data_IF_963318790386
#
_entry.id   IF_963318790386
#
_cell.length_a   1.000
_cell.length_b   1.000
_cell.length_c   1.000
_cell.angle_alpha   90.00
_cell.angle_beta   90.00
_cell.angle_gamma   90.00
#
_symmetry.space_group_name_H-M   'P 1'
#
loop_
_entity.id
_entity.type
_entity.pdbx_description
1 polymer ?
#
# COMPACT_ATOMS: atom_id res chain seq x y z
N UNK A 1 -28.01 4.44 6.57
CA UNK A 1 -26.91 5.18 7.77
C UNK A 1 -25.76 5.23 6.56
N UNK A 2 -25.04 6.05 6.83
CA UNK A 2 -23.48 5.99 6.41
C UNK A 2 -22.61 5.48 6.69
N UNK A 3 -22.05 4.51 5.75
CA UNK A 3 -21.01 3.31 5.68
C UNK A 3 -19.43 4.14 6.45
N UNK A 4 -18.62 3.54 7.01
CA UNK A 4 -17.03 4.00 7.42
C UNK A 4 -16.13 3.83 5.94
N UNK A 5 -15.33 4.69 5.62
CA UNK A 5 -15.10 5.05 5.02
C UNK A 5 -13.46 5.02 4.94
N UNK A 6 -12.63 4.23 4.53
CA UNK A 6 -11.01 4.29 4.46
C UNK A 6 -10.47 4.47 3.28
N UNK A 7 -9.64 5.46 2.95
CA UNK A 7 -8.59 5.51 1.77
C UNK A 7 -7.17 5.01 2.26
N UNK A 8 -6.68 4.10 1.33
CA UNK A 8 -5.51 3.63 1.80
C UNK A 8 -4.30 4.07 0.64
N UNK A 9 -3.72 4.96 1.28
CA UNK A 9 -2.71 5.12 0.49
C UNK A 9 -1.25 4.30 0.48
N UNK A 10 -1.03 3.71 -0.62
CA UNK A 10 -0.13 2.69 -0.84
C UNK A 10 1.24 2.95 -1.88
N UNK A 11 2.52 2.35 -1.89
CA UNK A 11 3.04 2.12 -2.18
C UNK A 11 3.86 0.82 -1.94
N UNK A 12 3.72 -0.36 -3.51
CA UNK A 12 4.58 -1.56 -3.19
C UNK A 12 5.26 -1.90 -2.70
N UNK A 13 6.67 -0.43 -2.52
CA UNK A 13 7.82 -0.63 -1.49
C UNK A 13 7.95 -0.81 -0.14
N UNK A 14 7.19 -0.16 -0.14
CA UNK A 14 6.12 -0.40 1.63
C UNK A 14 6.15 -1.75 2.64
N UNK A 15 7.13 -2.70 3.31
CA UNK A 15 6.51 -3.60 3.95
C UNK A 15 5.55 -3.23 4.76
N UNK A 16 5.14 -1.69 5.14
CA UNK A 16 4.25 -1.85 6.46
C UNK A 16 2.59 -1.34 5.17
N UNK A 17 2.80 -0.86 4.11
CA UNK A 17 2.06 -0.50 3.37
C UNK A 17 1.31 -2.44 2.84
N UNK A 18 2.23 -3.13 2.92
CA UNK A 18 1.39 -4.57 2.18
C UNK A 18 0.76 -5.01 3.69
N UNK A 19 1.62 -4.93 4.69
CA UNK A 19 0.93 -4.99 5.91
C UNK A 19 -0.82 -4.29 6.40
N UNK A 20 -0.86 -3.08 6.19
CA UNK A 20 -1.75 -2.41 5.91
C UNK A 20 -2.75 -3.24 5.09
N UNK A 21 -2.71 -2.88 3.58
CA UNK A 21 -3.52 -4.15 2.53
C UNK A 21 -4.41 -5.05 3.49
N UNK A 22 -3.06 -6.04 3.03
CA UNK A 22 -3.71 -7.83 3.90
C UNK A 22 -4.45 -7.49 5.13
N UNK A 23 -4.63 -6.77 6.10
CA UNK A 23 -5.62 -6.68 7.69
C UNK A 23 -6.63 -6.05 6.86
N UNK A 24 -6.45 -4.68 6.07
CA UNK A 24 -8.00 -4.26 5.33
C UNK A 24 -8.10 -5.24 4.46
N UNK A 25 -7.92 -6.25 3.58
CA UNK A 25 -8.37 -7.28 2.66
C UNK A 25 -9.43 -8.61 3.59
N UNK A 26 -8.33 -8.74 4.62
CA UNK A 26 -8.40 -10.11 5.45
C UNK A 26 -9.24 -10.39 7.00
N UNK A 27 -8.73 -8.53 7.63
CA UNK A 27 -9.76 -8.74 9.14
C UNK A 27 -10.89 -8.45 9.13
N UNK A 28 -12.36 -9.39 10.25
CA UNK A 28 -13.39 -9.05 10.23
C UNK A 28 -13.72 -7.33 10.45
N UNK A 29 -12.90 -7.27 11.69
CA UNK A 29 -12.79 -5.75 12.11
C UNK A 29 -13.27 -5.06 10.72
N UNK A 30 -13.01 -4.90 9.13
CA UNK A 30 -12.96 -4.12 8.68
C UNK A 30 -14.13 -4.44 7.31
N UNK A 31 -13.97 -5.46 7.53
CA UNK A 31 -15.43 -6.24 6.69
C UNK A 31 -16.18 -5.22 6.17
N UNK A 32 -17.32 -4.82 7.13
CA UNK A 32 -18.16 -3.72 6.80
C UNK A 32 -17.55 -2.16 6.07
N UNK A 33 -16.11 -2.14 6.39
CA UNK A 33 -15.99 -0.73 5.80
C UNK A 33 -15.73 -0.22 4.17
N UNK A 34 -15.92 0.66 3.35
CA UNK A 34 -16.04 1.10 1.86
C UNK A 34 -14.36 1.70 1.30
N UNK A 35 -13.75 0.63 0.92
CA UNK A 35 -12.35 0.91 1.63
C UNK A 35 -11.75 0.90 -0.08
N UNK A 36 -11.18 2.08 -0.47
CA UNK A 36 -10.24 2.57 -1.59
C UNK A 36 -8.76 2.58 -1.41
N UNK A 37 -8.34 1.70 -2.25
CA UNK A 37 -6.81 1.70 -2.21
C UNK A 37 -6.29 2.18 -3.22
N UNK A 38 -5.18 3.44 -3.18
CA UNK A 38 -4.46 4.76 -3.76
C UNK A 38 -2.92 4.23 -3.90
N UNK A 39 -2.91 3.87 -5.07
CA UNK A 39 -1.53 3.85 -5.67
C UNK A 39 -0.78 5.06 -5.70
N UNK A 40 0.61 5.57 -4.82
CA UNK A 40 1.18 6.52 -4.85
C UNK A 40 2.70 6.23 -5.06
N UNK A 41 3.34 7.65 -5.45
CA UNK A 41 4.60 7.56 -5.22
C UNK A 41 5.55 7.64 -4.39
N UNK A 42 6.12 6.69 -2.93
CA UNK A 42 6.27 7.21 -1.73
C UNK A 42 7.91 8.05 -1.80
N UNK A 43 8.56 8.35 -3.12
CA UNK A 43 9.76 8.77 -3.26
C UNK A 43 9.62 10.43 -3.63
N UNK A 44 7.90 10.60 -4.36
CA UNK A 44 7.24 11.79 -4.50
C UNK A 44 7.22 12.52 -3.36
N UNK A 45 6.22 11.68 -2.31
CA UNK A 45 5.67 12.44 -1.16
C UNK A 45 6.87 12.19 -0.67
N UNK A 46 7.95 11.84 0.40
CA UNK A 46 8.79 12.09 0.66
C UNK A 46 9.48 13.41 0.37
N UNK A 47 9.82 13.65 -1.19
CA UNK A 47 10.30 14.72 -1.53
C UNK A 47 9.84 15.65 -1.45
N UNK A 48 8.00 15.86 -1.66
CA UNK A 48 7.08 16.57 -1.07
C UNK A 48 7.47 17.38 0.50
N UNK A 49 7.17 16.36 1.14
CA UNK A 49 7.54 16.67 2.86
C UNK A 49 9.12 16.63 3.11
N UNK A 50 9.98 16.87 2.45
CA UNK A 50 11.40 16.64 2.54
C UNK A 50 11.87 15.92 3.50
N UNK A 51 11.18 14.57 3.76
CA UNK A 51 11.53 13.89 4.56
C UNK A 51 13.00 13.21 3.98
N UNK A 52 13.47 12.50 4.75
CA UNK A 52 14.66 11.47 4.63
C UNK A 52 14.23 9.73 4.61
N UNK A 53 14.44 9.37 3.23
CA UNK A 53 14.31 7.77 3.22
C UNK A 53 14.69 7.10 4.79
N UNK A 54 13.51 6.35 4.88
CA UNK A 54 14.22 5.69 6.73
C UNK A 54 15.15 4.64 6.34
N UNK A 55 15.74 3.74 5.32
CA UNK A 55 16.98 3.50 5.31
C UNK A 55 18.40 3.98 5.03
N UNK A 56 18.28 5.54 5.16
CA UNK A 56 19.30 6.50 4.69
C UNK A 56 19.71 6.87 6.27
N UNK A 57 19.17 6.43 7.48
CA UNK A 57 19.03 6.86 8.61
C UNK A 57 19.95 5.67 9.51
N UNK A 58 20.89 5.72 10.12
CA UNK A 58 21.79 5.06 10.71
C UNK A 58 20.72 4.23 11.64
N UNK A 59 20.90 2.66 12.40
CA UNK A 59 19.88 1.79 12.27
C UNK A 59 19.03 1.63 12.11
N UNK A 60 18.02 2.05 11.27
CA UNK A 60 16.47 2.38 11.06
C UNK A 60 16.26 1.42 10.42
N UNK A 61 17.38 0.92 8.90
CA UNK A 61 17.18 -0.10 7.96
C UNK A 61 17.18 -1.08 9.14
N UNK A 62 18.01 -1.93 10.32
CA UNK A 62 17.83 -3.41 10.91
C UNK A 62 16.83 -2.87 11.51
N UNK A 63 16.21 -1.98 12.60
CA UNK A 63 15.21 -1.72 13.37
C UNK A 63 13.88 -2.28 12.18
N UNK A 64 14.07 -1.90 11.41
CA UNK A 64 12.53 -2.07 10.24
C UNK A 64 12.76 -3.37 9.87
N UNK A 65 13.82 -3.74 9.65
CA UNK A 65 13.66 -5.39 9.45
C UNK A 65 13.08 -6.31 10.46
N UNK A 66 13.47 -5.84 11.54
CA UNK A 66 12.91 -6.09 12.40
C UNK A 66 11.70 -6.09 12.49
N UNK A 67 11.18 -5.29 12.41
CA UNK A 67 9.67 -4.34 12.97
C UNK A 67 8.26 -4.93 12.07
N UNK A 68 8.71 -5.17 10.67
CA UNK A 68 8.26 -5.92 9.26
C UNK A 68 7.66 -7.17 9.80
N UNK A 69 8.70 -7.70 10.38
CA UNK A 69 8.74 -8.96 10.78
C UNK A 69 7.62 -9.59 12.08
N UNK A 70 7.41 -8.65 12.82
CA UNK A 70 7.16 -8.88 14.22
C UNK A 70 5.59 -8.08 13.64
N UNK A 71 5.06 -7.39 13.01
CA UNK A 71 3.61 -7.04 12.43
C UNK A 71 3.13 -7.76 11.70
N UNK A 72 4.28 -8.59 10.68
CA UNK A 72 3.78 -9.51 10.27
C UNK A 72 3.04 -11.00 10.62
N UNK A 73 3.82 -11.24 11.70
CA UNK A 73 3.56 -12.28 12.76
C UNK A 73 2.38 -11.90 13.57
N UNK A 74 2.41 -10.57 14.12
CA UNK A 74 0.84 -10.35 14.68
C UNK A 74 0.06 -10.65 14.30
N UNK A 75 -0.03 -9.85 12.65
CA UNK A 75 -1.41 -9.85 11.93
C UNK A 75 -1.46 -10.80 10.89
N UNK A 76 -0.49 -12.09 11.44
CA UNK A 76 -0.68 -13.25 10.07
C UNK A 76 -0.63 -12.78 8.72
N UNK A 77 0.43 -12.17 8.25
CA UNK A 77 0.54 -11.32 7.37
C UNK A 77 2.38 -12.32 6.41
N UNK A 78 2.02 -12.82 5.64
CA UNK A 78 2.81 -14.23 4.77
C UNK A 78 4.26 -13.18 4.90
N UNK A 79 5.14 -13.10 4.91
CA UNK A 79 6.28 -12.32 4.73
C UNK A 79 7.72 -12.65 4.43
N UNK A 80 8.60 -13.07 4.11
CA UNK A 80 10.12 -13.01 3.71
C UNK A 80 10.86 -12.88 4.38
N UNK A 81 11.32 -13.53 5.11
CA UNK A 81 12.27 -13.12 6.30
C UNK A 81 13.68 -12.58 6.21
N UNK A 82 14.18 -13.00 4.86
CA UNK A 82 15.28 -11.49 5.20
C UNK A 82 14.34 -10.55 4.25
N UNK A 83 15.26 -9.06 3.69
CA UNK A 83 15.08 -8.12 3.08
C UNK A 83 15.52 -8.64 1.72
N UNK A 84 14.51 -8.71 0.77
CA UNK A 84 14.59 -9.05 -0.69
C UNK A 84 15.74 -8.18 -1.37
N UNK A 85 16.44 -8.85 -2.00
CA UNK A 85 17.92 -8.63 -2.61
C UNK A 85 18.13 -7.39 -3.59
N UNK A 86 18.11 -6.22 -2.94
CA UNK A 86 18.16 -4.59 -3.86
C UNK A 86 17.03 -4.08 -3.26
N UNK A 87 16.41 -4.70 -2.04
CA UNK A 87 15.50 -3.35 -1.30
C UNK A 87 16.49 -2.15 -1.08
N UNK A 88 15.57 -1.30 -1.28
CA UNK A 88 14.30 -0.65 -1.76
C UNK A 88 14.40 -0.49 -3.24
N UNK A 89 13.69 -0.72 -4.07
CA UNK A 89 13.81 -0.84 -5.19
C UNK A 89 13.51 0.57 -5.92
N UNK A 90 13.32 1.62 -7.23
CA UNK A 90 12.74 2.31 -7.33
C UNK A 90 11.08 1.94 -7.83
N UNK A 91 10.54 2.13 -7.24
CA UNK A 91 9.08 1.70 -7.82
C UNK A 91 7.83 2.42 -8.72
N UNK A 92 8.71 4.01 -9.16
CA UNK A 92 7.78 4.69 -9.72
C UNK A 92 7.24 3.84 -11.32
N UNK A 93 7.98 2.98 -11.98
CA UNK A 93 7.33 2.32 -13.35
C UNK A 93 6.03 1.21 -12.47
N UNK A 94 6.35 0.86 -11.71
CA UNK A 94 5.48 -0.12 -10.79
C UNK A 94 4.41 0.71 -10.43
N UNK A 95 4.11 1.61 -10.00
CA UNK A 95 2.98 2.33 -9.19
C UNK A 95 2.64 3.27 -10.57
N UNK A 96 3.23 3.42 -11.57
CA UNK A 96 2.57 3.69 -12.81
C UNK A 96 1.83 2.67 -13.33
N UNK A 97 1.86 1.12 -13.32
CA UNK A 97 1.39 0.18 -13.72
C UNK A 97 -0.26 0.36 -13.33
N UNK A 98 0.46 0.70 -11.86
CA UNK A 98 -0.94 0.10 -10.50
C UNK A 98 -2.19 1.06 -11.27
N UNK A 99 -1.11 2.65 -11.55
CA UNK A 99 -2.64 3.40 -11.98
C UNK A 99 -2.73 3.68 -13.63
N UNK A 100 -2.55 2.70 -14.13
CA UNK A 100 -2.91 2.41 -15.32
C UNK A 100 -3.86 1.43 -15.49
N UNK A 101 -3.80 0.70 -14.46
CA UNK A 101 -4.86 -0.58 -13.89
C UNK A 101 -6.22 0.24 -13.43
N UNK A 102 -5.81 1.33 -12.45
CA UNK A 102 -6.87 1.74 -11.77
C UNK A 102 -7.83 2.91 -12.93
N UNK A 103 -7.16 3.08 -14.32
CA UNK A 103 -7.77 3.61 -15.26
C UNK A 103 -8.21 3.19 -16.72
N UNK A 104 -8.08 1.68 -16.77
CA UNK A 104 -8.30 0.76 -18.12
C UNK A 104 -9.37 -0.31 -17.07
N UNK A 105 -9.09 -0.58 -16.16
CA UNK A 105 -9.68 -2.01 -15.29
C UNK A 105 -9.08 -1.87 -13.78
N UNK A 106 -10.34 -0.53 -13.37
CA UNK A 106 -10.68 -0.15 -11.72
C UNK A 106 -10.76 -2.14 -11.15
N UNK A 107 -11.69 -2.89 -11.60
CA UNK A 107 -11.91 -4.15 -11.09
C UNK A 107 -10.70 -5.00 -10.97
N UNK A 108 -9.53 -4.99 -11.62
CA UNK A 108 -8.53 -5.80 -11.69
C UNK A 108 -7.18 -5.19 -10.50
N UNK A 109 -7.92 -3.40 -10.19
CA UNK A 109 -6.36 -3.15 -8.98
C UNK A 109 -6.06 -3.74 -7.76
N UNK A 110 -6.97 -4.44 -6.98
CA UNK A 110 -7.05 -4.94 -6.05
C UNK A 110 -6.29 -6.40 -6.38
N UNK A 111 -6.37 -7.02 -7.25
CA UNK A 111 -6.13 -8.38 -7.46
C UNK A 111 -4.46 -8.17 -7.54
N UNK A 112 -4.17 -6.82 -8.34
CA UNK A 112 -2.90 -6.57 -9.22
C UNK A 112 -2.17 -5.99 -8.04
N UNK A 113 -3.06 -5.24 -7.09
CA UNK A 113 -1.90 -4.75 -6.13
C UNK A 113 -1.11 -6.15 -5.09
N UNK A 114 -2.56 -7.39 -4.42
CA UNK A 114 -2.10 -8.02 -3.83
C UNK A 114 -0.82 -9.38 -4.93
N UNK A 115 -1.18 -9.26 -6.24
CA UNK A 115 0.29 -9.62 -6.91
C UNK A 115 1.01 -9.39 -6.88
N UNK A 116 1.50 -7.95 -6.85
CA UNK A 116 2.61 -7.51 -6.49
C UNK A 116 3.14 -7.02 -5.52
N UNK A 117 2.51 -7.17 -4.08
CA UNK A 117 2.64 -7.42 -2.66
C UNK A 117 2.68 -8.82 -2.64
N UNK A 118 2.70 -9.97 -2.98
CA UNK A 118 2.88 -11.21 -3.00
C UNK A 118 4.54 -11.50 -3.42
N UNK A 119 4.51 -10.96 -4.91
CA UNK A 119 5.86 -11.54 -5.72
C UNK A 119 6.93 -10.67 -4.75
N UNK A 120 6.65 -9.53 -4.54
CA UNK A 120 7.74 -8.84 -3.42
C UNK A 120 8.12 -8.75 -2.14
N UNK A 121 6.90 -9.33 -1.30
CA UNK A 121 6.92 -9.77 -0.27
C UNK A 121 7.07 -11.04 0.73
N UNK A 122 6.62 -11.78 -0.15
CA UNK A 122 6.32 -12.99 -0.07
C UNK A 122 7.45 -13.89 -1.17
N UNK A 123 7.71 -13.46 -1.94
CA UNK A 123 8.75 -14.21 -2.89
C UNK A 123 9.95 -13.83 -2.72
N UNK A 124 10.31 -12.11 -2.41
CA UNK A 124 11.39 -11.44 -2.04
C UNK A 124 11.71 -11.13 -3.32
N UNK A 125 11.11 -11.05 -4.58
CA UNK A 125 11.32 -10.04 -6.17
C UNK A 125 11.35 -8.73 -5.81
N UNK A 126 12.89 -8.43 -5.53
CA UNK A 126 13.04 -6.81 -5.83
C UNK A 126 13.03 -6.04 -7.13
N UNK A 127 12.96 -7.24 -8.29
CA UNK A 127 13.05 -6.76 -9.60
C UNK A 127 11.34 -6.49 -10.01
N UNK A 128 10.80 -6.53 -9.18
CA UNK A 128 9.10 -5.46 -9.33
C UNK A 128 8.95 -4.33 -9.53
N UNK A 129 10.44 -3.58 -9.07
CA UNK A 129 10.66 -2.25 -8.91
C UNK A 129 11.23 -2.05 -10.90
N UNK A 130 11.27 -2.98 -12.27
CA UNK A 130 11.51 -3.02 -13.24
C UNK A 130 10.62 -3.57 -13.81
N UNK A 131 10.14 -3.13 -15.63
CA UNK A 131 8.93 -3.15 -16.03
C UNK A 131 9.74 -4.80 -16.03
N UNK A 132 10.52 -5.13 -16.94
CA UNK A 132 10.77 -6.90 -17.11
C UNK A 132 9.97 -7.60 -15.85
N UNK A 133 10.74 -7.05 -14.49
CA UNK A 133 10.03 -7.83 -12.93
C UNK A 133 8.53 -8.13 -12.87
N UNK A 134 8.14 -6.52 -12.85
CA UNK A 134 6.34 -6.98 -12.70
C UNK A 134 5.55 -7.55 -13.90
N UNK A 135 6.44 -7.94 -15.34
CA UNK A 135 5.38 -7.93 -16.33
C UNK A 135 4.93 -9.41 -16.36
N UNK A 136 5.64 -10.28 -15.72
CA UNK A 136 5.11 -11.59 -15.30
C UNK A 136 4.00 -11.57 -14.54
N UNK A 137 3.94 -10.76 -13.18
CA UNK A 137 3.15 -10.43 -12.57
C UNK A 137 1.76 -10.05 -13.01
N UNK A 138 1.78 -8.74 -13.81
CA UNK A 138 0.88 -8.44 -14.83
C UNK A 138 0.15 -9.79 -15.37
N UNK A 139 0.85 -10.26 -16.06
CA UNK A 139 -0.04 -11.56 -17.05
C UNK A 139 -0.58 -12.49 -16.63
N UNK A 140 0.09 -12.73 -15.05
CA UNK A 140 -0.86 -13.49 -14.27
C UNK A 140 -2.28 -13.42 -13.73
N UNK A 141 -2.93 -11.61 -13.42
CA UNK A 141 -3.77 -11.07 -13.77
C UNK A 141 -4.84 -11.14 -14.80
N UNK A 142 -3.80 -10.81 -16.05
CA UNK A 142 -4.56 -10.05 -17.25
C UNK A 142 -4.48 -10.81 -19.04
N UNK A 143 -3.24 -11.77 -18.28
CA UNK A 143 -3.24 -12.57 -19.28
C UNK A 143 -2.00 -11.87 -20.43
N UNK A 144 -1.41 -12.50 -21.65
CA UNK A 144 -0.03 -11.53 -22.01
C UNK A 144 -1.12 -10.00 -22.72
N UNK A 145 -1.69 -10.11 -23.54
CA UNK A 145 -2.83 -8.98 -24.42
C UNK A 145 -3.27 -7.62 -23.26
N UNK A 146 -3.51 -8.42 -22.69
CA UNK A 146 -3.95 -7.81 -21.33
C UNK A 146 -3.02 -6.64 -20.38
N UNK A 147 -2.08 -7.51 -20.18
CA UNK A 147 -0.50 -6.67 -20.13
C UNK A 147 -0.27 -5.64 -21.08
N UNK A 148 0.22 -5.91 -21.71
CA UNK A 148 0.55 -5.32 -23.02
C UNK A 148 -0.08 -3.92 -22.95
N UNK A 149 -1.11 -3.84 -22.95
CA UNK A 149 -2.44 -2.67 -23.02
C UNK A 149 -1.56 -1.97 -21.51
N UNK A 150 -1.86 -2.33 -20.35
CA UNK A 150 -1.42 -1.69 -19.12
C UNK A 150 -0.03 -1.47 -19.30
N UNK A 151 1.27 -1.63 -20.00
CA UNK A 151 2.41 -1.42 -20.11
C UNK A 151 2.51 -0.45 -21.69
N UNK A 152 1.72 -0.16 -22.14
CA UNK A 152 1.76 0.89 -23.08
C UNK A 152 0.88 1.90 -22.25
N UNK A 153 -0.49 1.87 -21.67
CA UNK A 153 -1.14 2.77 -21.11
C UNK A 153 -0.34 3.64 -19.75
N UNK A 154 0.56 2.77 -19.31
CA UNK A 154 1.57 3.32 -17.89
C UNK A 154 2.75 4.21 -18.42
N UNK A 155 2.64 4.60 -19.94
CA UNK A 155 3.87 5.79 -20.58
C UNK A 155 2.60 6.71 -20.97
N UNK A 156 1.16 6.68 -20.74
CA UNK A 156 0.50 8.00 -21.27
C UNK A 156 0.77 8.60 -20.07
N UNK A 157 0.04 10.55 -20.46
CA UNK A 157 0.04 11.57 -19.48
C UNK A 157 -0.55 11.60 -18.48
N UNK A 158 -2.19 11.07 -19.06
CA UNK A 158 -3.20 10.45 -17.95
C UNK A 158 -2.74 9.86 -17.05
N UNK A 159 -2.18 8.26 -17.08
CA UNK A 159 -1.73 7.60 -15.82
C UNK A 159 -0.56 8.78 -14.99
N UNK A 160 0.54 9.30 -15.89
CA UNK A 160 1.36 9.93 -15.24
C UNK A 160 0.93 11.28 -14.41
N UNK A 161 -0.36 11.90 -14.54
CA UNK A 161 -0.81 12.82 -14.19
C UNK A 161 -1.39 12.46 -12.92
N UNK A 162 -2.30 11.08 -13.17
CA UNK A 162 -3.18 10.06 -12.10
C UNK A 162 -2.11 10.30 -10.85
N UNK A 163 -1.01 9.22 -11.42
CA UNK A 163 0.05 8.66 -10.38
C UNK A 163 0.44 10.34 -9.26
N UNK A 164 0.68 11.29 -10.05
CA UNK A 164 0.82 12.70 -9.33
C UNK A 164 -0.23 13.43 -8.53
N UNK A 165 -1.18 13.26 -8.93
CA UNK A 165 -2.38 13.31 -8.46
C UNK A 165 -2.65 12.92 -7.00
N UNK A 166 -2.80 11.84 -7.13
CA UNK A 166 -3.07 11.16 -5.94
C UNK A 166 -2.02 11.05 -4.93
N UNK A 167 -0.35 11.15 -5.43
CA UNK A 167 0.63 11.41 -4.43
C UNK A 167 0.46 13.25 -4.04
N UNK A 168 -0.11 13.90 -4.64
CA UNK A 168 -0.17 15.18 -4.06
C UNK A 168 -1.44 15.28 -3.54
N UNK A 169 -2.34 14.54 -3.59
CA UNK A 169 -3.96 14.52 -2.42
C UNK A 169 -3.27 13.66 -1.00
N UNK A 170 -2.43 12.48 -1.21
CA UNK A 170 -2.19 12.44 -0.12
C UNK A 170 -1.10 13.25 0.48
N UNK A 171 -0.07 14.00 0.33
CA UNK A 171 0.75 15.07 0.59
C UNK A 171 -0.50 16.04 1.19
N UNK A 172 -1.45 16.28 0.51
CA UNK A 172 -2.47 17.93 1.14
C UNK A 172 -3.18 16.76 2.27
N UNK A 173 -3.64 15.92 2.29
CA UNK A 173 -4.33 14.82 4.05
C UNK A 173 -3.11 14.97 4.57
N UNK A 174 -2.05 15.14 4.60
CA UNK A 174 -1.07 15.36 5.58
C UNK A 174 -0.03 14.24 5.69
N UNK A 175 0.26 13.17 4.91
CA UNK A 175 0.63 12.23 4.40
C UNK A 175 2.09 12.82 4.55
N UNK A 176 3.14 12.13 4.96
CA UNK A 176 4.62 12.15 5.21
C UNK A 176 5.26 10.48 4.91
N UNK A 177 4.14 9.38 5.08
CA UNK A 177 5.43 8.38 4.87
C UNK A 177 4.21 7.07 4.27
N UNK A 178 3.97 5.93 4.55
CA UNK A 178 3.20 4.72 3.95
C UNK A 178 3.74 3.90 4.88
N UNK A 179 2.37 3.17 5.53
CA UNK A 179 0.70 3.77 4.39
C UNK A 179 0.26 4.82 5.45
N UNK A 180 -0.23 5.25 4.38
CA UNK A 180 -1.58 6.43 5.29
C UNK A 180 -2.62 6.22 4.86
N UNK A 181 -3.51 6.10 5.87
CA UNK A 181 -5.36 5.82 6.31
C UNK A 181 -5.61 7.02 6.29
N UNK A 182 -6.78 7.68 5.21
CA UNK A 182 -7.59 9.02 5.31
C UNK A 182 -9.01 8.34 5.84
N UNK A 183 -9.46 8.53 6.74
CA UNK A 183 -10.98 7.91 7.46
C UNK A 183 -11.54 8.80 7.46
N UNK A 184 -12.53 8.35 6.74
CA UNK A 184 -14.15 9.07 7.31
C UNK A 184 -15.52 8.11 8.15
N UNK A 185 -15.54 8.35 9.35
CA UNK A 185 -16.47 8.17 10.09
C UNK A 185 -17.99 8.44 9.58
N UNK A 186 -18.96 7.73 10.50
CA UNK A 186 -20.44 7.99 10.22
C UNK A 186 -20.95 9.18 10.71
N UNK A 187 -20.23 9.68 10.74
CA UNK A 187 -20.58 11.13 11.34
C UNK A 187 -20.63 11.95 9.88
N UNK A 188 -19.38 11.64 9.37
CA UNK A 188 -18.74 12.20 8.17
C UNK A 188 -17.47 13.17 8.52
N UNK A 189 -17.26 12.83 9.57
CA UNK A 189 -15.65 13.50 10.53
C UNK A 189 -14.57 12.92 9.80
N UNK A 190 -13.41 13.21 9.25
CA UNK A 190 -12.37 12.71 8.67
C UNK A 190 -11.13 13.11 9.44
N UNK A 191 -10.42 11.69 9.85
CA UNK A 191 -8.76 12.23 10.21
C UNK A 191 -7.91 11.19 9.48
N UNK A 192 -6.73 11.49 9.52
CA UNK A 192 -5.55 11.04 9.03
C UNK A 192 -5.01 9.88 10.05
N UNK A 193 -4.52 9.20 9.84
CA UNK A 193 -4.16 8.02 10.36
C UNK A 193 -2.35 7.17 9.27
N UNK A 194 -1.24 7.19 10.19
CA UNK A 194 -0.09 6.66 9.74
C UNK A 194 0.04 5.92 10.35
N UNK A 195 1.20 4.74 9.56
CA UNK A 195 1.34 3.45 10.19
C UNK A 195 0.62 2.66 10.57
N UNK A 196 1.34 1.08 10.41
CA UNK A 196 -0.19 -0.21 11.01
C UNK A 196 0.00 -0.08 12.30
N UNK A 197 0.80 0.58 13.25
CA UNK A 197 0.97 0.88 14.45
C UNK A 197 -1.04 1.19 15.10
N UNK A 198 -1.02 1.87 14.15
CA UNK A 198 -2.00 2.82 14.54
C UNK A 198 -3.47 2.35 14.03
N UNK A 199 -3.87 1.27 13.38
CA UNK A 199 -4.64 0.28 12.79
C UNK A 199 -5.68 0.27 14.47
N UNK A 200 -5.42 0.33 15.35
CA UNK A 200 -6.20 0.22 16.74
C UNK A 200 -7.15 1.64 16.98
N UNK A 201 -6.24 2.51 16.94
CA UNK A 201 -7.26 4.49 16.40
C UNK A 201 -7.82 4.52 15.16
N UNK A 202 -7.67 4.05 14.00
CA UNK A 202 -8.49 3.50 12.90
C UNK A 202 -9.57 3.22 13.21
N UNK A 203 -9.83 2.06 13.81
CA UNK A 203 -10.78 1.47 14.26
C UNK A 203 -12.05 1.66 15.47
N UNK A 204 -11.67 2.36 16.43
CA UNK A 204 -11.81 3.68 17.12
C UNK A 204 -12.17 4.73 16.70
N UNK A 205 -11.77 5.31 16.11
CA UNK A 205 -12.30 6.65 15.26
C UNK A 205 -13.66 6.20 14.42
N UNK A 206 -13.28 4.75 13.64
CA UNK A 206 -14.56 4.24 12.81
C UNK A 206 -15.83 4.01 13.63
N UNK A 207 -15.51 3.52 14.70
CA UNK A 207 -16.50 3.24 15.65
C UNK A 207 -16.54 1.58 15.57
N UNK A 208 -15.48 1.00 15.57
CA UNK A 208 -15.49 -0.67 14.36
C UNK A 208 -15.13 -1.07 15.81
N UNK A 209 -15.76 -2.61 15.55
CA UNK A 209 -15.59 -3.53 17.11
C UNK A 209 -14.29 -4.32 16.66
N UNK A 210 -13.39 -4.43 17.48
CA UNK A 210 -11.78 -5.12 17.18
C UNK A 210 -11.83 -6.20 18.37
N UNK A 211 -12.88 -6.46 19.32
CA UNK A 211 -12.76 -7.41 20.26
C UNK A 211 -12.48 -8.81 19.45
N UNK A 212 -12.70 -8.84 18.20
CA UNK A 212 -12.57 -10.30 17.38
C UNK A 212 -11.32 -10.52 17.02
N UNK A 213 -10.09 -9.88 16.89
CA UNK A 213 -8.77 -10.10 16.02
C UNK A 213 -7.59 -9.43 17.34
N UNK A 214 -6.80 -10.66 17.12
CA UNK A 214 -5.73 -10.66 17.91
C UNK A 214 -4.64 -9.64 17.68
N UNK A 215 -4.19 -9.36 16.39
CA UNK A 215 -3.77 -8.20 16.06
C UNK A 215 -3.68 -7.26 16.91
N UNK A 216 -4.80 -7.26 16.88
CA UNK A 216 -5.45 -5.42 17.51
C UNK A 216 -5.28 -5.39 19.03
N UNK A 217 -5.11 -6.56 19.65
CA UNK A 217 -4.10 -6.39 21.14
C UNK A 217 -3.09 -5.97 20.99
N UNK A 218 -2.19 -6.04 20.34
CA UNK A 218 -0.85 -5.03 20.03
C UNK A 218 -0.95 -3.57 19.60
N UNK A 219 -2.08 -2.97 19.35
CA UNK A 219 -3.10 -1.86 18.54
C UNK A 219 -3.56 -1.27 19.31
N UNK A 220 -3.62 -1.42 21.13
CA UNK A 220 -4.67 -1.19 22.30
C UNK A 220 -3.50 -0.16 22.95
#
# INVERSE_FOLDING_TARGET
MSVPRITLYLDVVSPFGYIAFHVLRNSPVFAKCNITYVPIFLGGLMNACGNTPPVNIKNKDVWIGKERLRWARYFSVPMVESNPEGFPPMTLATERALCAVSVKSPEKLIPTIEALYHSFWVQGNAKIGQVEGFTPVLESVFGKDGTQEILQAMGHAEVKERLKANTDQAFKSGAFGIPWFECTNIKGETEGFWGIDHLGQVADFLGLDRGSDRGFKAVL
#
